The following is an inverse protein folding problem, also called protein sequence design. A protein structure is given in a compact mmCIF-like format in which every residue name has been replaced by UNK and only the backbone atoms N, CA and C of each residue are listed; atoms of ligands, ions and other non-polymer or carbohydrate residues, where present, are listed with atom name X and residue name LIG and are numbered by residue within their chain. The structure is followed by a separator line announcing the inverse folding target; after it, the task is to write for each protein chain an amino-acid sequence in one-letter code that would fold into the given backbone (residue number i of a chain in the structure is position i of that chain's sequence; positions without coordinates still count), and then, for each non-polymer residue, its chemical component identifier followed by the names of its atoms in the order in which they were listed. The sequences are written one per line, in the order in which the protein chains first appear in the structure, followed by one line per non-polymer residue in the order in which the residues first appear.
data_IF_330017145205
#
_entry.id   IF_330017145205
#
_cell.length_a   1.000
_cell.length_b   1.000
_cell.length_c   1.000
_cell.angle_alpha   90.00
_cell.angle_beta   90.00
_cell.angle_gamma   90.00
#
_symmetry.space_group_name_H-M   'P 1'
#
loop_
_entity.id
_entity.type
_entity.pdbx_description
1 polymer ?
#
# COMPACT_ATOMS: atom_id res chain seq x y z
N UNK A 1 2.42 18.04 1.86
CA UNK A 1 3.20 19.05 3.11
C UNK A 1 2.00 19.54 3.87
N UNK A 2 1.00 19.87 3.58
CA UNK A 2 -0.37 20.36 4.98
C UNK A 2 -0.63 19.16 5.89
N UNK A 3 -0.56 17.96 5.77
CA UNK A 3 -0.68 17.16 6.66
C UNK A 3 -0.17 17.09 7.59
N UNK A 4 1.41 17.19 7.55
CA UNK A 4 2.94 17.03 8.14
C UNK A 4 2.82 18.45 9.10
N UNK A 5 2.15 19.26 8.84
CA UNK A 5 2.56 20.49 9.61
C UNK A 5 1.32 20.56 10.97
N UNK A 6 0.65 19.86 10.68
CA UNK A 6 -1.05 19.97 11.61
C UNK A 6 -0.39 18.66 12.53
N UNK A 7 0.13 17.28 12.32
CA UNK A 7 0.33 16.71 12.97
C UNK A 7 2.07 17.34 14.65
N UNK A 8 2.26 18.16 14.07
CA UNK A 8 3.09 18.97 14.90
C UNK A 8 2.32 19.94 16.32
N UNK A 9 1.34 20.55 15.79
CA UNK A 9 0.67 20.50 16.59
C UNK A 9 -0.89 20.38 17.66
N UNK A 10 -0.83 18.77 17.81
CA UNK A 10 -1.78 18.30 18.11
C UNK A 10 -3.02 18.84 17.99
N UNK A 11 -3.17 18.78 16.43
CA UNK A 11 -4.64 19.11 16.35
C UNK A 11 -5.44 17.81 15.94
N UNK A 12 -6.54 17.78 16.32
CA UNK A 12 -7.30 16.05 15.78
C UNK A 12 -7.94 16.48 14.33
N UNK A 13 -7.56 16.72 13.07
CA UNK A 13 -8.24 16.74 11.99
C UNK A 13 -9.62 16.24 11.25
N UNK A 14 -10.50 16.62 11.73
CA UNK A 14 -12.06 15.59 11.50
C UNK A 14 -12.16 15.30 10.26
N UNK A 15 -12.78 14.00 9.89
CA UNK A 15 -13.65 13.61 8.74
C UNK A 15 -13.35 14.91 7.64
N UNK A 16 -14.19 15.79 8.06
CA UNK A 16 -15.60 16.96 7.41
C UNK A 16 -14.36 17.66 7.09
N UNK A 17 -13.25 18.33 8.13
CA UNK A 17 -12.12 19.05 7.48
C UNK A 17 -11.67 18.78 6.62
N UNK A 18 -10.96 17.35 6.55
CA UNK A 18 -10.46 16.50 5.13
C UNK A 18 -11.07 16.50 4.02
N UNK A 19 -12.33 16.41 3.91
CA UNK A 19 -13.33 17.17 2.94
C UNK A 19 -13.46 17.96 2.46
N UNK A 20 -13.92 19.12 3.64
CA UNK A 20 -13.61 20.66 2.84
C UNK A 20 -12.34 20.94 2.42
N UNK A 21 -11.36 20.53 2.63
CA UNK A 21 -10.13 21.43 2.39
C UNK A 21 -9.50 20.76 0.69
N UNK A 22 -10.40 21.42 -0.15
CA UNK A 22 -9.91 21.73 -1.65
C UNK A 22 -9.01 21.12 -2.57
N UNK A 23 -7.81 20.97 -1.58
CA UNK A 23 -6.73 20.43 -2.66
C UNK A 23 -6.26 19.07 -3.00
N UNK A 24 -7.22 18.51 -2.28
CA UNK A 24 -7.24 16.94 -3.16
C UNK A 24 -8.60 16.68 -3.51
N UNK A 25 -9.05 16.14 -5.10
CA UNK A 25 -10.18 15.54 -4.85
C UNK A 25 -10.50 14.47 -4.05
N UNK A 26 -11.87 14.57 -3.10
CA UNK A 26 -12.76 13.53 -2.49
C UNK A 26 -12.98 12.97 -3.59
N UNK A 27 -12.77 11.49 -3.80
CA UNK A 27 -13.20 10.45 -5.08
C UNK A 27 -14.79 9.94 -4.02
N UNK A 28 -14.80 9.38 -3.07
CA UNK A 28 -15.28 8.75 -2.42
C UNK A 28 -15.35 8.57 -0.61
N UNK A 29 -16.18 8.28 0.51
CA UNK A 29 -16.04 7.98 1.47
C UNK A 29 -16.93 6.83 1.86
N UNK A 30 -16.73 5.86 3.02
CA UNK A 30 -17.55 5.09 3.35
C UNK A 30 -18.55 5.85 4.85
N UNK A 31 -18.38 6.76 5.32
CA UNK A 31 -18.82 7.52 6.23
C UNK A 31 -18.26 7.46 7.47
N UNK A 32 -17.42 6.17 7.78
CA UNK A 32 -16.52 5.80 8.66
C UNK A 32 -15.25 6.04 8.97
N UNK A 33 -14.62 5.11 7.89
CA UNK A 33 -13.47 4.68 8.27
C UNK A 33 -12.13 4.95 7.09
N UNK A 34 -12.97 5.20 5.50
CA UNK A 34 -11.91 4.96 4.77
C UNK A 34 -12.71 6.18 3.63
N UNK A 35 -11.33 6.99 3.33
CA UNK A 35 -11.75 8.03 2.58
C UNK A 35 -10.75 7.88 1.12
N UNK A 36 -11.28 8.14 0.27
CA UNK A 36 -10.53 7.75 -1.04
C UNK A 36 -10.48 9.46 -1.77
N UNK A 37 -8.89 9.53 -2.16
CA UNK A 37 -8.82 10.69 -3.07
C UNK A 37 -7.90 10.27 -3.96
N UNK A 38 -7.81 11.16 -4.70
CA UNK A 38 -7.47 11.26 -6.35
C UNK A 38 -7.90 12.20 -7.52
N UNK A 39 -7.43 11.79 -8.69
CA UNK A 39 -8.41 12.49 -9.66
C UNK A 39 -9.55 11.69 -10.01
N UNK A 40 -10.13 12.16 -11.36
CA UNK A 40 -11.53 11.16 -11.69
C UNK A 40 -10.75 10.62 -12.95
N UNK A 41 -9.62 11.03 -13.45
CA UNK A 41 -8.90 10.63 -14.82
C UNK A 41 -7.79 9.49 -13.72
N UNK A 42 -7.47 9.61 -12.54
CA UNK A 42 -6.89 8.47 -11.71
C UNK A 42 -7.43 7.44 -11.87
N UNK A 43 -9.21 6.70 -11.63
CA UNK A 43 -10.27 6.13 -12.35
C UNK A 43 -10.17 5.52 -13.67
N UNK A 44 -10.26 6.60 -14.60
CA UNK A 44 -10.35 6.27 -16.02
C UNK A 44 -8.77 4.99 -16.47
N UNK A 45 -7.90 5.55 -15.39
CA UNK A 45 -6.39 5.22 -16.12
C UNK A 45 -6.28 4.08 -15.77
N UNK A 46 -6.64 4.03 -13.80
CA UNK A 46 -6.78 2.48 -13.23
C UNK A 46 -7.79 1.18 -14.07
N UNK A 47 -8.74 1.71 -14.73
CA UNK A 47 -9.63 1.03 -15.80
C UNK A 47 -8.80 0.02 -16.44
N UNK A 48 -7.87 0.80 -17.36
CA UNK A 48 -7.01 0.09 -18.72
C UNK A 48 -5.64 -0.06 -17.87
N UNK A 49 -5.12 -0.18 -17.13
CA UNK A 49 -4.21 -0.79 -16.40
C UNK A 49 -4.41 -2.11 -16.35
N UNK A 50 -3.04 -3.27 -16.14
CA UNK A 50 -2.77 -4.56 -16.02
C UNK A 50 -2.38 -4.89 -14.98
N UNK A 51 -1.49 -4.08 -14.18
CA UNK A 51 -0.96 -4.37 -13.31
C UNK A 51 -1.41 -2.71 -12.37
N UNK A 52 -2.01 -3.27 -11.33
CA UNK A 52 -2.18 -2.66 -9.90
C UNK A 52 -1.63 -2.66 -8.73
N UNK A 53 -0.79 -2.24 -8.31
CA UNK A 53 0.19 -2.32 -7.05
C UNK A 53 -0.98 -1.50 -5.81
N UNK A 54 -0.81 -2.12 -4.69
CA UNK A 54 -1.18 -1.39 -3.49
C UNK A 54 0.03 -1.48 -2.36
N UNK A 55 0.35 -0.64 -2.16
CA UNK A 55 1.00 -0.37 -0.55
C UNK A 55 0.48 0.32 0.70
N UNK A 56 0.72 -0.18 1.70
CA UNK A 56 0.20 0.91 2.99
C UNK A 56 1.45 1.45 3.97
N UNK A 57 0.82 2.59 3.90
CA UNK A 57 2.18 3.44 4.80
C UNK A 57 1.39 3.61 6.48
N UNK A 58 2.24 3.79 7.03
CA UNK A 58 1.82 4.47 8.29
C UNK A 58 2.19 5.64 9.06
N UNK A 59 3.96 6.33 8.36
CA UNK A 59 4.58 7.54 9.37
C UNK A 59 3.85 8.42 8.65
N UNK A 60 2.81 8.46 7.89
CA UNK A 60 2.52 10.06 7.31
C UNK A 60 1.19 9.87 7.10
N UNK A 61 0.25 9.57 8.44
CA UNK A 61 -1.05 9.62 8.38
C UNK A 61 -1.54 10.23 9.60
N UNK A 62 -3.16 11.22 9.30
CA UNK A 62 -3.40 11.88 10.21
C UNK A 62 -4.57 11.22 11.33
N UNK A 63 -4.37 11.34 12.32
CA UNK A 63 -5.56 10.86 13.28
C UNK A 63 -6.88 11.43 12.51
N UNK A 64 -7.76 10.45 12.80
CA UNK A 64 -8.17 9.42 13.40
C UNK A 64 -7.90 8.03 12.38
N UNK A 65 -6.72 8.00 11.35
CA UNK A 65 -6.81 7.06 10.41
C UNK A 65 -5.28 6.50 10.93
N UNK A 66 -5.33 5.62 10.66
CA UNK A 66 -4.10 4.78 11.17
C UNK A 66 -3.38 4.40 9.67
N UNK A 67 -3.73 4.36 8.72
CA UNK A 67 -2.78 4.03 7.48
C UNK A 67 -3.14 4.71 6.30
N UNK A 68 -2.36 5.16 5.76
CA UNK A 68 -2.50 5.40 4.11
C UNK A 68 -2.54 4.71 2.96
N UNK A 69 -3.14 4.20 2.42
CA UNK A 69 -3.72 2.65 1.67
C UNK A 69 -3.59 3.84 0.25
N UNK A 70 -1.76 3.37 -0.96
CA UNK A 70 -1.62 3.81 -1.73
C UNK A 70 -2.20 2.61 -3.09
N UNK A 71 -3.13 2.92 -3.96
CA UNK A 71 -2.70 2.21 -5.11
C UNK A 71 -2.15 3.15 -6.65
N UNK A 72 -1.18 2.26 -7.23
CA UNK A 72 -0.41 2.63 -8.19
C UNK A 72 -0.99 1.70 -9.30
N UNK A 73 -0.46 2.41 -10.37
CA UNK A 73 -0.34 1.56 -11.88
C UNK A 73 1.07 1.53 -12.18
N UNK A 74 0.93 -0.02 -12.32
CA UNK A 74 2.84 -0.28 -13.34
C UNK A 74 2.75 -0.33 -14.34
N UNK A 75 3.78 0.44 -15.08
CA UNK A 75 3.03 0.11 -16.60
C UNK A 75 4.61 -0.77 -16.95
N UNK A 76 4.81 -1.47 -18.25
CA UNK A 76 5.35 -2.24 -18.35
C UNK A 76 6.91 -1.67 -19.02
N UNK A 77 7.37 -0.21 -18.87
CA UNK A 77 8.25 -0.25 -18.49
C UNK A 77 8.96 0.18 -17.24
N UNK A 78 8.29 -0.55 -16.02
CA UNK A 78 8.68 -0.54 -14.45
C UNK A 78 8.08 0.79 -14.30
N UNK A 79 7.43 1.83 -14.69
CA UNK A 79 7.60 3.07 -14.16
C UNK A 79 6.04 2.90 -12.76
N UNK A 80 5.89 3.19 -11.82
CA UNK A 80 5.02 3.45 -10.77
C UNK A 80 4.44 4.55 -10.80
N UNK A 81 2.97 4.99 -10.95
CA UNK A 81 2.48 5.94 -11.06
C UNK A 81 1.14 5.87 -9.74
N UNK A 82 1.28 6.86 -8.60
CA UNK A 82 0.22 6.98 -7.12
C UNK A 82 -0.98 7.12 -7.98
N UNK A 83 -2.10 6.81 -7.96
CA UNK A 83 -3.44 7.01 -8.78
C UNK A 83 -4.67 7.53 -7.60
N UNK A 84 -4.18 6.11 -6.79
CA UNK A 84 -5.71 7.09 -5.45
C UNK A 84 -4.75 6.84 -3.88
N UNK A 85 -5.42 7.48 -3.02
CA UNK A 85 -4.86 7.76 -1.76
C UNK A 85 -5.74 7.50 -0.92
N UNK A 86 -5.63 6.50 -0.27
CA UNK A 86 -6.87 5.84 1.09
C UNK A 86 -6.38 6.18 2.19
N UNK A 87 -6.82 6.87 2.67
CA UNK A 87 -6.87 7.21 4.41
C UNK A 87 -7.92 5.96 4.80
N UNK A 88 -7.46 5.15 5.90
CA UNK A 88 -8.08 3.88 6.08
C UNK A 88 -8.25 3.87 7.99
N UNK A 89 -8.91 3.85 8.34
CA UNK A 89 -8.97 3.28 9.88
C UNK A 89 -8.75 2.12 10.39
N UNK A 90 -8.38 1.41 10.66
CA UNK A 90 -7.74 0.17 11.18
C UNK A 90 -7.10 -0.50 9.91
N UNK A 91 -7.03 -2.32 10.41
CA UNK A 91 -6.15 -3.11 9.35
C UNK A 91 -7.09 -4.60 9.66
N UNK A 92 -8.30 -4.92 9.64
CA UNK A 92 -9.16 -5.76 9.48
C UNK A 92 -9.38 -6.26 8.64
N UNK A 93 -9.55 -7.37 8.00
CA UNK A 93 -9.87 -8.24 6.30
C UNK A 93 -11.16 -7.29 6.37
N UNK A 94 -12.27 -7.06 7.45
CA UNK A 94 -13.61 -6.24 6.99
C UNK A 94 -13.35 -4.86 6.33
N UNK A 95 -12.62 -4.84 6.95
CA UNK A 95 -11.95 -2.69 6.44
C UNK A 95 -11.45 -2.32 5.37
N UNK A 96 -10.43 -3.88 4.82
CA UNK A 96 -10.08 -3.78 3.10
C UNK A 96 -10.41 -4.32 2.27
N UNK A 97 -11.92 -4.77 2.82
CA UNK A 97 -13.21 -5.49 1.95
C UNK A 97 -14.09 -4.02 1.24
N UNK A 98 -14.36 -3.56 3.09
CA UNK A 98 -15.03 -1.76 2.32
C UNK A 98 -13.56 -1.00 1.68
N UNK A 99 -12.62 -1.20 1.43
CA UNK A 99 -12.30 -0.37 0.64
C UNK A 99 -11.81 -0.53 -0.76
N UNK A 100 -11.68 -2.03 -0.78
CA UNK A 100 -12.24 -2.36 -2.48
C UNK A 100 -13.55 -2.33 -3.07
N UNK A 101 -14.42 -2.37 -2.15
CA UNK A 101 -15.61 -1.92 -2.66
C UNK A 101 -15.83 -0.84 -2.67
N UNK A 102 -15.71 0.09 -2.09
CA UNK A 102 -15.87 1.49 -2.48
C UNK A 102 -14.86 1.95 -3.58
N UNK A 103 -13.70 1.52 -3.70
CA UNK A 103 -13.01 1.96 -5.22
C UNK A 103 -13.74 1.37 -5.99
N UNK A 104 -14.13 -0.10 -6.35
CA UNK A 104 -15.22 -0.56 -7.79
C UNK A 104 -16.31 0.40 -7.74
N UNK A 105 -17.35 1.12 -6.35
CA UNK A 105 -18.17 1.89 -6.48
C UNK A 105 -17.91 3.14 -6.72
N UNK A 106 -16.81 3.66 -6.87
CA UNK A 106 -16.19 4.76 -7.58
C UNK A 106 -16.26 4.54 -8.64
N UNK A 107 -15.45 3.84 -9.26
CA UNK A 107 -15.28 3.40 -10.74
C UNK A 107 -16.53 3.14 -11.41
N UNK A 108 -17.59 2.56 -10.99
CA UNK A 108 -18.96 2.24 -11.61
C UNK A 108 -19.87 3.61 -11.75
N UNK A 109 -19.39 3.93 -10.75
CA UNK A 109 -19.90 5.85 -10.95
C UNK A 109 -20.06 6.38 -12.17
N UNK A 110 -18.52 6.04 -12.85
CA UNK A 110 -17.94 6.75 -14.07
C UNK A 110 -18.31 5.49 -15.40
N UNK A 111 -18.98 4.68 -15.03
CA UNK A 111 -19.12 3.42 -16.35
C UNK A 111 -18.02 2.92 -16.47
N UNK A 112 -16.82 2.77 -15.45
CA UNK A 112 -15.67 1.93 -15.80
C UNK A 112 -15.93 0.97 -14.43
N UNK A 113 -14.69 -0.33 -14.52
CA UNK A 113 -14.50 -1.33 -13.76
C UNK A 113 -12.83 -1.23 -13.67
N UNK A 114 -12.23 -1.36 -12.81
CA UNK A 114 -11.25 -1.38 -12.01
C UNK A 114 -10.86 -2.93 -11.55
N UNK A 115 -11.49 -3.39 -10.40
CA UNK A 115 -11.00 -4.58 -9.56
C UNK A 115 -12.03 -5.95 -10.29
N UNK A 116 -13.03 -5.97 -10.87
CA UNK A 116 -13.93 -7.09 -11.03
C UNK A 116 -13.57 -7.14 -12.81
N UNK A 117 -12.49 -7.02 -12.85
CA UNK A 117 -11.80 -7.54 -14.13
C UNK A 117 -10.51 -8.35 -13.96
N UNK A 118 -9.82 -8.49 -15.19
CA UNK A 118 -8.58 -9.61 -15.30
C UNK A 118 -7.54 -8.37 -14.99
N UNK A 119 -7.06 -7.90 -13.77
CA UNK A 119 -6.31 -7.09 -13.80
C UNK A 119 -5.11 -7.71 -12.42
N UNK A 120 -4.09 -7.58 -12.25
CA UNK A 120 -3.33 -8.41 -11.31
C UNK A 120 -2.91 -7.09 -10.58
N UNK A 121 -3.10 -7.75 -9.43
CA UNK A 121 -2.92 -6.92 -7.80
C UNK A 121 -1.73 -7.45 -6.86
N UNK A 122 -0.79 -6.33 -7.09
CA UNK A 122 0.42 -6.99 -6.36
C UNK A 122 0.13 -5.91 -4.77
N UNK A 123 0.54 -6.81 -4.19
CA UNK A 123 0.69 -6.02 -2.88
C UNK A 123 1.40 -6.65 -1.94
N UNK A 124 1.47 -5.88 -0.81
CA UNK A 124 2.41 -6.64 0.34
C UNK A 124 1.95 -8.11 1.09
N UNK A 125 2.90 -8.20 2.08
CA UNK A 125 2.46 -9.94 2.53
C UNK A 125 1.42 -9.64 3.82
N UNK A 126 0.44 -8.71 3.24
CA UNK A 126 -0.26 -7.98 4.91
C UNK A 126 -1.66 -9.48 4.33
N UNK A 127 -1.56 -10.28 5.58
CA UNK A 127 -2.47 -11.45 5.63
C UNK A 127 -4.06 -10.84 5.33
N UNK A 128 -4.55 -9.78 6.13
CA UNK A 128 -5.73 -9.33 6.47
C UNK A 128 -6.19 -8.68 4.47
N UNK A 129 -5.06 -8.14 4.11
CA UNK A 129 -5.78 -7.37 2.98
C UNK A 129 -5.93 -8.50 2.03
N UNK A 130 -4.79 -9.57 1.67
CA UNK A 130 -4.58 -11.23 0.73
C UNK A 130 -6.48 -11.77 1.09
N UNK A 131 -6.71 -11.70 2.50
CA UNK A 131 -8.12 -12.39 2.52
C UNK A 131 -9.40 -12.01 1.87
N UNK A 132 -9.54 -9.79 2.19
CA UNK A 132 -9.99 -9.01 1.84
C UNK A 132 -9.99 -9.64 -0.01
N UNK A 133 -9.21 -9.47 -0.40
CA UNK A 133 -8.81 -9.48 -2.12
C UNK A 133 -9.49 -10.72 -2.37
N UNK A 134 -9.22 -12.40 -1.77
CA UNK A 134 -9.85 -12.96 -1.89
C UNK A 134 -11.35 -13.56 -2.19
N UNK A 135 -12.14 -12.27 -0.98
CA UNK A 135 -13.42 -12.52 -0.70
C UNK A 135 -14.02 -11.42 -1.79
N UNK A 136 -13.12 -10.60 -2.13
CA UNK A 136 -13.52 -9.55 -3.70
C UNK A 136 -13.10 -10.22 -4.48
N UNK A 137 -13.54 -10.34 -5.63
CA UNK A 137 -13.47 -10.91 -6.83
C UNK A 137 -11.67 -11.07 -7.77
N UNK A 138 -11.37 -9.85 -7.17
CA UNK A 138 -9.79 -9.74 -7.50
C UNK A 138 -9.00 -10.45 -7.15
N UNK A 139 -9.58 -11.25 -6.23
CA UNK A 139 -8.40 -12.24 -5.57
C UNK A 139 -7.53 -13.29 -6.51
N UNK A 140 -8.27 -13.20 -8.10
CA UNK A 140 -7.96 -14.49 -9.15
C UNK A 140 -6.43 -14.09 -9.68
N UNK A 141 -5.99 -12.87 -9.21
CA UNK A 141 -4.66 -12.52 -10.05
C UNK A 141 -3.68 -12.27 -9.14
N UNK A 142 -3.96 -12.17 -7.75
CA UNK A 142 -3.47 -11.35 -6.27
C UNK A 142 -1.60 -11.91 -6.47
N UNK A 143 -0.90 -11.30 -6.39
CA UNK A 143 0.84 -11.34 -6.20
C UNK A 143 0.92 -10.68 -5.05
N UNK A 144 2.32 -11.13 -4.61
CA UNK A 144 3.00 -10.47 -3.85
C UNK A 144 4.35 -9.69 -4.50
N UNK A 145 4.31 -8.52 -3.71
CA UNK A 145 5.28 -7.82 -3.80
C UNK A 145 7.02 -8.60 -3.85
N UNK A 146 7.61 -8.38 -4.89
CA UNK A 146 8.99 -9.09 -4.61
C UNK A 146 10.06 -7.85 -3.71
N UNK A 147 10.11 -6.74 -3.55
CA UNK A 147 10.38 -5.80 -2.88
C UNK A 147 10.11 -5.78 -1.19
N UNK A 148 9.14 -6.93 -1.31
CA UNK A 148 8.56 -6.47 0.38
C UNK A 148 9.05 -8.20 0.87
N UNK A 149 9.32 -8.62 0.22
CA UNK A 149 9.53 -10.74 -0.10
C UNK A 149 11.21 -10.35 0.59
N UNK A 150 11.90 -9.95 -0.52
CA UNK A 150 13.29 -9.70 -0.31
C UNK A 150 13.68 -8.76 1.27
N UNK A 151 13.12 -7.80 1.58
CA UNK A 151 12.63 -7.04 2.72
C UNK A 151 12.32 -7.89 4.21
N UNK A 152 11.26 -8.78 4.34
CA UNK A 152 11.00 -9.70 5.13
C UNK A 152 11.93 -10.70 5.22
N UNK A 153 13.05 -11.09 3.81
CA UNK A 153 14.07 -12.28 4.43
C UNK A 153 14.76 -11.32 4.82
N UNK A 154 15.46 -10.26 4.56
CA UNK A 154 16.40 -9.53 5.31
C UNK A 154 16.25 -9.12 6.91
N UNK A 155 14.72 -9.13 6.84
CA UNK A 155 14.21 -8.44 8.44
C UNK A 155 15.18 -9.73 9.76
N UNK A 156 14.18 -10.89 8.68
CA UNK A 156 14.43 -11.93 9.30
C UNK A 156 15.97 -12.99 9.30
N UNK A 157 16.36 -12.68 8.72
CA UNK A 157 18.30 -12.91 8.29
C UNK A 157 19.00 -12.16 10.09
N UNK A 158 18.28 -11.00 9.46
CA UNK A 158 18.75 -10.15 10.60
C UNK A 158 18.98 -10.59 12.02
N UNK A 159 17.70 -10.68 12.56
CA UNK A 159 16.92 -11.06 13.59
C UNK A 159 18.25 -12.35 13.94
N UNK A 160 18.11 -13.14 13.39
CA UNK A 160 19.01 -14.59 13.75
C UNK A 160 20.70 -13.96 13.62
N UNK A 161 21.01 -13.67 12.71
CA UNK A 161 22.42 -13.34 13.26
C UNK A 161 23.03 -11.66 13.68
N UNK A 162 22.39 -11.04 14.34
CA UNK A 162 22.53 -10.15 15.09
C UNK A 162 22.81 -10.95 16.51
N UNK A 163 21.99 -11.64 17.20
CA UNK A 163 22.28 -12.22 18.28
C UNK A 163 23.89 -13.02 17.96
N UNK A 164 23.49 -14.01 17.00
CA UNK A 164 25.38 -14.43 17.03
C UNK A 164 26.91 -13.73 16.36
N UNK A 165 26.26 -12.53 16.36
CA UNK A 165 27.64 -11.72 16.15
C UNK A 165 27.71 -10.94 17.64
N UNK A 166 26.72 -11.36 18.95
CA UNK A 166 27.15 -10.85 19.89
C UNK A 166 27.51 -11.83 20.45
N UNK A 167 27.84 -12.81 20.31
CA UNK A 167 28.24 -14.57 20.95
C UNK A 167 29.77 -14.73 19.97
N UNK A 168 29.87 -14.43 19.00
CA UNK A 168 31.33 -14.81 18.00
C UNK A 168 31.27 -13.37 17.20
N UNK A 169 32.35 -12.40 18.05
CA UNK A 169 32.40 -10.89 17.77
C UNK A 169 33.47 -10.66 16.59
N UNK A 170 34.14 -11.68 16.19
CA UNK A 170 35.30 -11.94 15.39
C UNK A 170 34.93 -12.04 13.94
N UNK A 171 35.58 -11.12 13.11
CA UNK A 171 35.83 -10.58 11.55
C UNK A 171 35.54 -11.97 10.63
N UNK A 172 35.97 -13.27 10.94
CA UNK A 172 35.91 -14.00 10.74
C UNK A 172 34.51 -14.26 9.27
N UNK A 173 33.59 -13.73 9.63
CA UNK A 173 32.39 -14.37 9.08
C UNK A 173 32.35 -13.53 7.91
N UNK A 174 33.07 -12.14 7.32
CA UNK A 174 32.90 -10.83 6.95
C UNK A 174 34.09 -11.78 5.46
N UNK A 175 34.94 -12.25 5.74
CA UNK A 175 36.19 -12.59 4.61
C UNK A 175 35.59 -13.72 3.91
N UNK A 176 34.59 -14.64 3.77
CA UNK A 176 34.20 -15.51 2.92
C UNK A 176 33.38 -15.25 1.95
N UNK A 177 32.62 -14.46 2.01
CA UNK A 177 31.66 -13.72 0.79
C UNK A 177 32.40 -13.14 0.09
N UNK A 178 33.35 -11.48 0.60
CA UNK A 178 33.71 -11.69 -0.19
C UNK A 178 34.92 -12.22 -1.30
N UNK A 179 35.70 -13.09 -0.50
CA UNK A 179 36.06 -13.94 -1.73
C UNK A 179 35.85 -14.71 -3.33
N UNK A 180 34.74 -15.01 -2.41
CA UNK A 180 33.58 -15.59 -3.39
C UNK A 180 33.27 -14.80 -4.84
N UNK A 181 33.55 -13.60 -4.99
CA UNK A 181 33.60 -12.54 -6.15
C UNK A 181 34.79 -12.29 -6.99
N UNK A 182 35.58 -12.97 -6.20
CA UNK A 182 36.95 -12.63 -6.98
C UNK A 182 37.34 -14.06 -8.28
N UNK A 183 36.87 -15.04 -8.39
CA UNK A 183 37.10 -16.32 -9.32
C UNK A 183 36.44 -15.78 -10.56
N UNK A 184 37.23 -15.84 -12.00
CA UNK A 184 36.99 -15.82 -12.78
C UNK A 184 35.88 -16.33 -13.71
#
# INVERSE_FOLDING_TARGET
MVLREKKKRGETTTLTEIIRNRTHHVLGNDGTDIVVFGLSSSIQFLSTTMLIQGDGTFSCVVEPFTQLYIFHALLDNGVSYPLLYCLVKGKCQSVYLRLLRLIEAIAQQREVTILNREVRLMVDFEKQFHNAALNFEAGRHLSCCFFHFVSNIKKKAKKVIDPLKKVWPNDSFQLNLANKRKEP
#
